data_IF_904107957754
#
_entry.id   IF_904107957754
#
_cell.length_a   1.000
_cell.length_b   1.000
_cell.length_c   1.000
_cell.angle_alpha   90.00
_cell.angle_beta   90.00
_cell.angle_gamma   90.00
#
_symmetry.space_group_name_H-M   'P 1'
#
loop_
_entity.id
_entity.type
_entity.pdbx_description
1 polymer ?
#
# COMPACT_ATOMS: atom_id res chain seq x y z
N UNK A 1 13.74 32.06 -45.70
CA UNK A 1 15.41 32.80 -46.16
C UNK A 1 16.37 32.11 -47.21
N UNK A 2 15.25 31.86 -48.72
CA UNK A 2 16.01 31.34 -49.52
C UNK A 2 17.00 32.25 -50.60
N UNK A 3 18.31 31.83 -50.71
CA UNK A 3 19.47 32.81 -51.42
C UNK A 3 19.17 32.37 -52.96
N UNK A 4 19.12 33.74 -53.58
CA UNK A 4 18.79 33.21 -54.80
C UNK A 4 20.23 33.84 -55.56
N UNK A 5 20.91 32.84 -56.13
CA UNK A 5 22.14 32.92 -56.95
C UNK A 5 22.34 33.72 -57.68
N UNK A 6 23.14 34.75 -58.02
CA UNK A 6 23.46 35.54 -59.16
C UNK A 6 23.66 35.08 -60.08
N UNK A 7 23.37 35.31 -61.50
CA UNK A 7 23.67 34.48 -62.78
C UNK A 7 24.82 35.76 -63.51
N UNK A 8 25.83 34.78 -63.70
CA UNK A 8 26.68 35.97 -64.76
C UNK A 8 26.75 36.80 -66.05
N UNK A 9 27.22 37.82 -66.15
CA UNK A 9 26.51 38.63 -67.49
C UNK A 9 27.54 38.01 -68.57
N UNK A 10 26.95 38.24 -69.69
CA UNK A 10 27.63 37.60 -71.00
C UNK A 10 28.70 38.48 -71.32
N UNK A 11 30.13 37.57 -71.95
CA UNK A 11 31.08 37.79 -71.92
C UNK A 11 31.16 37.97 -73.62
N UNK A 12 31.39 39.91 -73.71
CA UNK A 12 31.24 39.75 -75.28
C UNK A 12 32.78 39.67 -76.09
N UNK A 13 32.32 38.71 -77.07
CA UNK A 13 33.80 38.17 -78.08
C UNK A 13 33.60 38.36 -79.24
N UNK A 14 35.16 39.40 -79.47
CA UNK A 14 35.19 39.74 -80.85
C UNK A 14 36.01 38.65 -82.02
N UNK A 15 34.76 38.81 -82.90
CA UNK A 15 34.80 37.93 -84.18
C UNK A 15 35.19 38.31 -85.05
N UNK A 16 36.39 37.44 -85.78
CA UNK A 16 36.89 38.09 -87.16
C UNK A 16 35.99 37.94 -88.48
N UNK A 17 36.10 39.12 -89.43
CA UNK A 17 35.29 38.85 -90.56
C UNK A 17 35.60 38.06 -91.31
N UNK A 18 35.22 36.89 -91.71
CA UNK A 18 35.29 35.69 -92.66
C UNK A 18 35.23 36.34 -94.55
N UNK A 19 35.02 37.34 -94.68
CA UNK A 19 34.91 37.66 -96.10
C UNK A 19 35.79 37.03 -96.58
N UNK A 20 35.62 36.38 -97.94
CA UNK A 20 36.22 35.76 -99.15
C UNK A 20 37.51 37.10 -99.77
N UNK A 21 38.27 37.75 -99.12
CA UNK A 21 38.96 38.47 -100.15
C UNK A 21 40.77 37.96 -100.11
N UNK A 22 41.66 39.21 -100.57
CA UNK A 22 43.35 38.70 -100.71
C UNK A 22 44.05 39.60 -99.69
N UNK A 23 43.82 39.14 -98.61
CA UNK A 23 44.73 39.44 -97.27
C UNK A 23 43.75 39.57 -96.06
N UNK A 24 42.90 39.33 -96.49
CA UNK A 24 41.74 39.05 -95.00
C UNK A 24 40.62 40.94 -94.76
N UNK A 25 39.65 40.26 -93.99
CA UNK A 25 39.11 41.67 -93.46
C UNK A 25 39.58 41.96 -91.93
N UNK A 26 39.81 43.08 -92.21
CA UNK A 26 40.46 43.37 -90.80
C UNK A 26 39.56 44.15 -89.44
N UNK A 27 38.35 44.33 -89.95
CA UNK A 27 37.39 44.82 -89.58
C UNK A 27 37.01 42.97 -88.61
N UNK A 28 36.76 43.58 -87.02
CA UNK A 28 36.22 42.68 -86.18
C UNK A 28 34.87 42.87 -85.62
N UNK A 29 34.02 42.00 -85.01
CA UNK A 29 32.42 41.97 -84.16
C UNK A 29 32.15 42.00 -83.21
N UNK A 30 31.54 42.81 -82.33
CA UNK A 30 31.44 42.29 -80.96
C UNK A 30 30.13 41.70 -81.20
N UNK A 31 30.20 40.11 -80.49
CA UNK A 31 29.18 39.71 -80.29
C UNK A 31 29.00 38.95 -79.04
N UNK A 32 27.36 39.31 -78.12
CA UNK A 32 27.52 39.27 -76.89
C UNK A 32 25.71 38.39 -76.72
N UNK A 33 25.72 37.58 -77.78
CA UNK A 33 24.40 37.19 -77.37
C UNK A 33 23.90 35.43 -77.82
N UNK A 34 22.65 35.24 -77.68
CA UNK A 34 22.12 33.79 -77.81
C UNK A 34 21.81 33.78 -79.26
N UNK A 35 22.69 32.89 -79.92
CA UNK A 35 22.42 32.66 -81.42
C UNK A 35 22.94 32.55 -82.58
N UNK A 36 23.02 32.43 -83.64
CA UNK A 36 24.03 31.70 -84.70
C UNK A 36 25.14 33.12 -84.93
N UNK A 37 26.39 33.08 -84.65
CA UNK A 37 27.68 34.06 -84.96
C UNK A 37 27.55 34.62 -86.30
N UNK A 38 27.78 35.85 -86.09
CA UNK A 38 27.48 36.59 -87.08
C UNK A 38 28.99 36.20 -88.11
N UNK A 39 29.19 35.87 -89.12
CA UNK A 39 30.12 35.92 -89.91
C UNK A 39 31.18 36.68 -90.88
N UNK A 40 29.85 38.00 -90.99
CA UNK A 40 30.81 39.18 -92.06
C UNK A 40 30.34 40.83 -91.37
N UNK A 41 31.18 41.15 -91.78
CA UNK A 41 31.28 42.74 -90.88
C UNK A 41 29.79 43.73 -91.38
N UNK A 42 29.59 43.13 -92.43
CA UNK A 42 28.27 44.09 -93.25
C UNK A 42 28.61 45.57 -93.49
N UNK A 43 29.82 46.09 -93.34
CA UNK A 43 30.49 47.07 -93.90
C UNK A 43 31.00 47.27 -95.07
N UNK A 44 31.05 48.06 -95.75
CA UNK A 44 32.01 48.34 -97.39
C UNK A 44 33.24 48.41 -96.74
N UNK A 45 34.29 47.51 -97.85
CA UNK A 45 35.76 47.85 -97.85
C UNK A 45 35.86 47.54 -98.74
N UNK A 46 37.11 48.32 -99.19
CA UNK A 46 37.73 48.27 -101.27
C UNK A 46 36.47 48.49 -101.54
N UNK A 47 35.50 48.93 -101.60
CA UNK A 47 34.03 49.32 -102.85
C UNK A 47 32.77 47.92 -102.71
N UNK A 48 32.82 46.92 -101.75
CA UNK A 48 31.69 45.99 -101.94
C UNK A 48 31.79 45.43 -100.19
N UNK A 49 30.33 45.52 -100.08
CA UNK A 49 29.61 45.33 -98.76
C UNK A 49 30.12 43.97 -98.51
N UNK A 50 30.52 43.71 -97.15
CA UNK A 50 30.56 42.20 -96.76
C UNK A 50 29.35 41.42 -95.99
N UNK A 51 28.60 41.17 -97.21
CA UNK A 51 27.29 40.36 -96.50
C UNK A 51 27.79 39.05 -97.24
N UNK A 52 26.61 38.17 -97.04
CA UNK A 52 26.78 36.79 -97.43
C UNK A 52 26.48 36.65 -98.81
N UNK A 53 25.36 37.32 -99.44
CA UNK A 53 25.27 37.42 -100.91
C UNK A 53 26.70 38.13 -101.33
N UNK A 54 27.01 38.91 -101.40
CA UNK A 54 28.21 38.87 -102.34
C UNK A 54 29.58 38.20 -101.55
N UNK A 55 29.74 37.99 -100.43
CA UNK A 55 30.51 36.61 -100.01
C UNK A 55 30.31 35.40 -101.34
N UNK A 56 29.34 34.98 -101.28
CA UNK A 56 28.95 34.06 -102.34
C UNK A 56 28.77 34.29 -103.77
N UNK A 57 28.77 35.60 -103.98
CA UNK A 57 29.21 36.08 -105.74
C UNK A 57 30.67 36.59 -105.55
N UNK A 58 31.59 36.58 -104.57
CA UNK A 58 32.92 36.86 -105.04
C UNK A 58 33.52 35.48 -105.35
N UNK A 59 33.33 34.01 -103.66
CA UNK A 59 33.39 32.91 -103.83
C UNK A 59 33.13 32.23 -105.08
N UNK A 60 31.91 32.65 -106.30
CA UNK A 60 31.85 32.15 -107.22
C UNK A 60 32.28 32.86 -108.75
N UNK A 61 33.72 33.71 -107.92
CA UNK A 61 34.13 34.47 -109.41
C UNK A 61 33.44 35.29 -109.88
N UNK A 62 31.92 35.66 -109.42
CA UNK A 62 31.10 36.56 -110.08
C UNK A 62 30.95 37.74 -110.26
N UNK A 63 32.05 38.42 -109.16
CA UNK A 63 32.35 39.80 -108.95
C UNK A 63 33.88 39.54 -108.26
N UNK A 64 34.75 40.30 -109.38
CA UNK A 64 36.34 40.19 -109.05
C UNK A 64 36.58 41.06 -107.89
N UNK A 65 37.01 41.45 -106.56
CA UNK A 65 37.17 42.02 -105.92
C UNK A 65 38.96 43.36 -106.33
N UNK A 66 38.53 43.98 -106.32
CA UNK A 66 39.64 44.78 -106.67
C UNK A 66 40.96 45.19 -106.03
N UNK A 67 41.87 44.96 -106.54
CA UNK A 67 42.92 45.51 -106.07
C UNK A 67 42.95 46.51 -104.67
N UNK A 68 43.69 46.31 -103.30
CA UNK A 68 43.48 47.62 -102.73
C UNK A 68 44.00 49.03 -103.31
N UNK A 69 43.01 50.00 -103.17
CA UNK A 69 43.43 51.15 -103.32
C UNK A 69 42.36 51.78 -105.17
N UNK A 70 41.77 51.39 -106.02
CA UNK A 70 41.64 51.34 -107.06
C UNK A 70 40.01 52.04 -107.21
N UNK A 71 40.26 53.19 -107.55
CA UNK A 71 38.29 54.23 -107.68
C UNK A 71 38.02 54.13 -109.03
N UNK A 72 37.15 53.92 -109.34
CA UNK A 72 36.69 54.68 -110.38
C UNK A 72 34.90 55.13 -110.48
N UNK A 73 34.78 56.50 -110.86
CA UNK A 73 33.42 56.87 -110.96
C UNK A 73 32.50 56.70 -112.08
N UNK A 74 31.10 57.56 -112.44
CA UNK A 74 30.09 57.12 -113.51
C UNK A 74 29.93 57.97 -114.28
N UNK A 75 29.76 57.37 -115.41
CA UNK A 75 29.18 58.36 -116.97
C UNK A 75 28.23 57.38 -117.89
N UNK A 76 27.44 56.52 -118.42
CA UNK A 76 26.83 57.89 -119.06
C UNK A 76 26.31 57.55 -121.03
N UNK A 77 25.02 57.31 -121.06
CA UNK A 77 24.65 57.01 -122.35
C UNK A 77 25.34 58.04 -123.72
N UNK A 78 24.91 57.62 -125.04
CA UNK A 78 25.62 58.06 -126.75
C UNK A 78 25.06 59.24 -127.05
N UNK A 79 25.64 59.99 -127.48
CA UNK A 79 24.96 61.10 -128.95
C UNK A 79 26.01 61.53 -130.06
N UNK A 80 25.21 61.36 -131.37
CA UNK A 80 24.78 62.19 -132.40
C UNK A 80 26.71 62.87 -133.07
N UNK A 81 26.33 62.57 -134.42
CA UNK A 81 26.70 63.51 -135.71
C UNK A 81 28.19 63.45 -135.89
N UNK A 82 29.01 64.23 -136.61
CA UNK A 82 27.98 65.31 -137.89
C UNK A 82 28.69 64.49 -139.35
N UNK A 83 28.89 66.22 -139.70
CA UNK A 83 28.24 65.55 -141.68
C UNK A 83 28.86 66.63 -142.62
N UNK A 84 28.05 66.36 -144.00
CA UNK A 84 29.37 66.55 -145.27
C UNK A 84 28.49 67.11 -146.67
N UNK A 85 29.13 67.68 -147.37
CA UNK A 85 28.12 69.15 -147.85
C UNK A 85 27.70 69.02 -149.60
N UNK A 86 27.18 70.13 -150.14
CA UNK A 86 25.65 70.25 -150.30
C UNK A 86 25.87 69.94 -152.12
N UNK A 87 27.38 69.82 -152.83
CA UNK A 87 27.30 69.25 -154.09
C UNK A 87 26.89 67.86 -154.66
N UNK A 88 26.74 66.96 -153.47
CA UNK A 88 26.17 65.72 -153.99
C UNK A 88 24.89 65.59 -153.35
N UNK A 89 24.12 66.30 -152.76
CA UNK A 89 22.37 66.49 -152.52
C UNK A 89 21.92 66.18 -153.79
N UNK A 90 22.14 67.01 -154.87
CA UNK A 90 21.34 66.95 -156.44
C UNK A 90 21.32 66.03 -156.60
N UNK A 91 22.32 65.10 -156.86
CA UNK A 91 22.50 63.74 -157.41
C UNK A 91 21.75 63.06 -156.21
N UNK A 92 21.97 62.66 -155.20
CA UNK A 92 21.19 62.53 -154.23
C UNK A 92 19.87 62.85 -154.17
N UNK A 93 19.34 64.06 -154.56
CA UNK A 93 17.76 63.84 -154.38
C UNK A 93 17.58 62.74 -155.60
N UNK A 94 17.72 62.99 -156.85
CA UNK A 94 17.13 61.68 -157.31
C UNK A 94 17.12 60.20 -156.86
N UNK A 95 18.40 60.09 -156.24
CA UNK A 95 18.66 58.85 -155.94
C UNK A 95 17.46 58.47 -154.06
N UNK A 96 16.97 59.62 -153.42
CA UNK A 96 16.06 59.77 -152.43
C UNK A 96 14.79 59.39 -152.89
N UNK A 97 14.40 60.19 -153.84
CA UNK A 97 13.28 60.07 -154.60
C UNK A 97 12.76 58.52 -154.78
N UNK A 98 13.71 57.71 -155.26
CA UNK A 98 13.22 56.41 -155.45
C UNK A 98 13.78 55.44 -154.16
N UNK A 99 14.23 55.55 -153.04
CA UNK A 99 14.99 55.09 -152.12
C UNK A 99 13.67 55.78 -151.32
N UNK A 100 13.19 57.12 -151.24
CA UNK A 100 11.73 57.08 -150.47
C UNK A 100 10.89 56.70 -151.00
N UNK A 101 9.96 56.25 -152.07
CA UNK A 101 9.45 55.36 -152.97
C UNK A 101 9.99 54.23 -152.27
N UNK A 102 10.69 53.75 -152.13
CA UNK A 102 10.93 52.28 -151.48
C UNK A 102 10.82 52.42 -149.59
N UNK A 103 11.46 52.99 -149.72
CA UNK A 103 10.96 53.38 -148.13
C UNK A 103 9.82 53.70 -147.22
N UNK A 104 9.00 54.56 -148.22
CA UNK A 104 7.64 54.49 -147.59
C UNK A 104 6.36 53.25 -147.64
N UNK A 105 7.02 52.18 -148.99
CA UNK A 105 6.26 51.33 -149.14
C UNK A 105 6.63 50.01 -148.77
N UNK A 106 7.57 50.18 -148.17
CA UNK A 106 8.25 48.89 -147.52
C UNK A 106 8.55 48.52 -145.93
N UNK A 107 9.14 50.20 -145.81
CA UNK A 107 9.17 50.40 -143.94
C UNK A 107 8.18 51.27 -142.93
N UNK A 108 7.52 51.93 -144.14
CA UNK A 108 6.42 53.24 -143.35
C UNK A 108 5.36 52.59 -143.78
N UNK A 109 4.77 51.93 -144.06
CA UNK A 109 3.54 51.21 -144.70
C UNK A 109 3.28 49.73 -143.34
N UNK A 110 4.38 48.97 -143.22
CA UNK A 110 4.26 48.06 -142.11
C UNK A 110 4.76 48.86 -140.56
N UNK A 111 5.31 49.80 -140.41
CA UNK A 111 5.31 50.60 -139.39
C UNK A 111 3.70 51.49 -139.22
N UNK A 112 3.16 51.87 -139.92
CA UNK A 112 2.04 52.15 -139.94
C UNK A 112 0.92 51.55 -139.64
N UNK A 113 1.23 50.62 -140.43
CA UNK A 113 0.29 49.60 -140.50
C UNK A 113 0.52 48.65 -139.01
N UNK A 114 1.22 48.61 -138.60
CA UNK A 114 1.72 48.46 -136.78
C UNK A 114 1.17 48.83 -135.90
N UNK A 115 1.25 50.79 -135.87
CA UNK A 115 1.30 51.54 -135.51
C UNK A 115 -0.31 51.92 -135.59
N UNK A 116 -1.28 51.72 -136.86
CA UNK A 116 -2.47 51.66 -136.51
C UNK A 116 -3.22 50.50 -135.76
N UNK A 117 -2.19 48.98 -136.17
CA UNK A 117 -2.44 48.13 -135.51
C UNK A 117 -2.62 48.36 -133.80
N UNK A 118 -1.57 48.85 -133.27
CA UNK A 118 -1.28 49.09 -131.71
C UNK A 118 -2.01 50.62 -131.42
N UNK A 119 -2.69 51.43 -132.14
CA UNK A 119 -3.37 52.64 -131.87
C UNK A 119 -4.73 51.70 -132.00
N UNK A 120 -5.26 50.52 -132.98
CA UNK A 120 -6.33 49.84 -132.80
C UNK A 120 -6.73 49.29 -131.57
N UNK A 121 -5.50 48.80 -131.31
CA UNK A 121 -5.71 47.95 -130.01
C UNK A 121 -5.58 48.68 -129.17
N UNK A 122 -4.82 49.93 -128.74
CA UNK A 122 -4.94 50.82 -127.84
C UNK A 122 -6.40 52.10 -127.75
N UNK A 123 -6.38 52.22 -129.20
CA UNK A 123 -8.28 52.59 -129.18
C UNK A 123 -9.41 51.79 -129.56
N UNK A 124 -9.08 50.41 -128.79
CA UNK A 124 -9.95 49.56 -128.99
C UNK A 124 -10.80 49.25 -127.67
N UNK A 125 -11.80 50.47 -127.65
CA UNK A 125 -12.41 50.08 -126.53
C UNK A 125 -12.83 48.74 -125.48
N UNK A 126 -13.09 47.56 -126.43
CA UNK A 126 -13.28 46.35 -126.80
C UNK A 126 -12.23 45.99 -126.23
N UNK A 127 -10.96 45.96 -126.24
CA UNK A 127 -9.83 45.66 -125.56
C UNK A 127 -9.17 46.11 -124.24
N UNK A 128 -8.76 47.32 -124.35
CA UNK A 128 -9.36 48.29 -122.94
C UNK A 128 -9.91 47.69 -121.61
N UNK A 129 -11.29 47.54 -122.05
CA UNK A 129 -12.34 47.11 -121.24
C UNK A 129 -12.11 45.55 -121.19
N UNK A 130 -11.52 44.40 -121.76
CA UNK A 130 -10.94 43.35 -121.22
C UNK A 130 -10.43 43.15 -120.63
N UNK A 131 -9.10 44.30 -120.35
CA UNK A 131 -7.84 44.39 -119.76
C UNK A 131 -8.76 45.16 -118.39
N UNK A 132 -8.75 45.45 -117.86
CA UNK A 132 -9.58 46.55 -117.22
C UNK A 132 -10.51 45.52 -116.81
N UNK A 133 -11.35 44.47 -116.88
CA UNK A 133 -12.08 43.31 -116.74
C UNK A 133 -11.05 42.80 -116.28
N UNK A 134 -9.99 42.05 -116.99
CA UNK A 134 -9.44 40.76 -116.34
C UNK A 134 -8.65 41.65 -114.84
N UNK A 135 -8.00 42.96 -114.79
CA UNK A 135 -7.14 43.34 -113.51
C UNK A 135 -8.47 43.39 -112.51
N UNK A 136 -9.71 43.84 -112.47
CA UNK A 136 -10.91 43.69 -112.12
C UNK A 136 -11.31 42.12 -111.56
N UNK A 137 -11.23 41.32 -112.35
CA UNK A 137 -11.24 40.13 -111.73
C UNK A 137 -10.29 39.33 -110.71
N UNK A 138 -8.99 40.12 -111.23
CA UNK A 138 -8.27 39.36 -110.71
C UNK A 138 -7.78 40.35 -109.15
N UNK A 139 -8.33 41.51 -108.72
CA UNK A 139 -8.39 42.63 -107.69
C UNK A 139 -9.50 41.89 -106.87
N UNK A 140 -10.53 41.81 -107.79
CA UNK A 140 -11.22 41.34 -107.10
C UNK A 140 -10.84 39.55 -106.25
N UNK A 141 -10.45 38.99 -107.06
CA UNK A 141 -10.05 37.59 -106.78
C UNK A 141 -8.80 37.72 -104.99
N UNK A 142 -8.16 38.82 -105.37
CA UNK A 142 -6.79 39.07 -104.28
C UNK A 142 -8.04 39.45 -102.97
N UNK A 143 -8.90 40.51 -102.94
CA UNK A 143 -9.79 40.81 -102.29
C UNK A 143 -10.50 40.13 -101.35
N UNK A 144 -11.38 38.71 -102.30
CA UNK A 144 -11.61 37.84 -101.71
C UNK A 144 -10.78 36.95 -100.57
N UNK A 145 -9.20 36.78 -101.33
CA UNK A 145 -8.39 35.97 -101.01
C UNK A 145 -8.51 36.64 -99.70
N UNK A 146 -8.06 37.97 -99.27
CA UNK A 146 -7.40 38.88 -98.46
C UNK A 146 -8.77 38.63 -97.06
N UNK A 147 -9.93 38.89 -97.59
CA UNK A 147 -11.17 39.06 -96.67
C UNK A 147 -11.55 37.39 -96.61
N UNK A 148 -11.20 36.36 -97.09
CA UNK A 148 -11.58 34.88 -96.54
C UNK A 148 -10.25 35.25 -95.49
N UNK A 149 -9.33 35.29 -95.79
CA UNK A 149 -7.71 35.07 -94.90
C UNK A 149 -7.99 35.65 -93.27
N UNK A 150 -8.77 37.20 -93.46
CA UNK A 150 -9.09 37.84 -92.54
C UNK A 150 -9.99 37.38 -91.59
N UNK A 151 -11.39 36.55 -92.22
CA UNK A 151 -12.51 36.16 -91.70
C UNK A 151 -11.57 34.93 -91.20
N UNK A 152 -10.56 34.28 -91.66
CA UNK A 152 -10.07 32.90 -90.86
C UNK A 152 -9.24 33.04 -89.85
N UNK A 153 -8.44 34.54 -89.87
CA UNK A 153 -7.74 35.15 -88.73
C UNK A 153 -8.92 35.37 -87.85
N UNK A 154 -9.55 36.21 -87.47
CA UNK A 154 -10.99 36.09 -86.57
C UNK A 154 -11.48 34.85 -85.98
N UNK A 155 -11.69 34.04 -87.04
CA UNK A 155 -12.31 32.73 -86.28
C UNK A 155 -10.99 32.04 -85.46
N UNK A 156 -9.91 31.97 -86.05
CA UNK A 156 -9.34 31.79 -85.35
C UNK A 156 -8.91 32.21 -84.13
N UNK A 157 -8.84 33.95 -83.94
CA UNK A 157 -8.61 34.31 -82.87
C UNK A 157 -9.91 34.52 -81.85
N UNK A 158 -10.89 34.02 -82.15
CA UNK A 158 -12.22 33.72 -81.33
C UNK A 158 -12.33 32.30 -80.96
N UNK A 159 -11.51 31.39 -81.23
CA UNK A 159 -11.21 30.14 -81.02
C UNK A 159 -10.62 30.48 -80.08
N UNK A 160 -9.31 30.76 -80.07
CA UNK A 160 -8.29 31.02 -78.99
C UNK A 160 -8.88 31.64 -77.70
N UNK A 161 -9.15 32.73 -77.99
CA UNK A 161 -10.09 33.23 -76.50
C UNK A 161 -11.07 32.34 -76.00
N UNK A 162 -11.99 31.34 -76.82
CA UNK A 162 -12.71 30.31 -76.46
C UNK A 162 -12.06 29.32 -75.35
N UNK A 163 -11.39 28.83 -76.37
CA UNK A 163 -10.17 28.15 -75.84
C UNK A 163 -9.69 28.82 -74.37
N UNK A 164 -9.33 30.11 -74.02
CA UNK A 164 -8.24 30.74 -72.93
C UNK A 164 -9.41 31.02 -72.21
N UNK A 165 -11.04 30.91 -71.85
CA UNK A 165 -11.89 31.68 -70.76
C UNK A 165 -11.93 29.64 -70.89
N UNK A 166 -11.94 28.83 -71.53
CA UNK A 166 -12.04 27.58 -70.97
C UNK A 166 -11.30 27.28 -70.05
N UNK A 167 -9.97 27.51 -70.57
CA UNK A 167 -8.83 26.70 -70.05
C UNK A 167 -9.07 27.91 -68.17
N UNK A 168 -9.04 29.17 -68.36
CA UNK A 168 -9.49 29.96 -67.17
C UNK A 168 -10.41 29.51 -66.06
N UNK A 169 -11.93 28.81 -66.97
CA UNK A 169 -12.48 28.40 -66.10
C UNK A 169 -12.19 26.62 -65.64
N UNK A 170 -11.95 26.28 -66.52
CA UNK A 170 -11.25 24.67 -65.94
C UNK A 170 -10.45 25.28 -64.98
N UNK A 171 -9.44 25.86 -64.56
CA UNK A 171 -8.39 25.87 -63.94
C UNK A 171 -8.86 27.07 -62.61
N UNK A 172 -10.02 27.58 -62.74
CA UNK A 172 -10.27 28.07 -61.29
C UNK A 172 -11.48 27.04 -60.19
N UNK A 173 -12.57 26.44 -60.89
CA UNK A 173 -12.91 25.15 -61.31
C UNK A 173 -11.87 23.98 -60.24
N UNK A 174 -10.42 23.69 -60.96
CA UNK A 174 -9.40 22.90 -59.97
C UNK A 174 -9.09 23.77 -58.68
N UNK A 175 -8.62 25.16 -58.48
CA UNK A 175 -8.68 26.09 -57.95
C UNK A 175 -9.58 25.73 -56.76
N UNK A 176 -10.86 26.00 -56.86
CA UNK A 176 -11.82 25.42 -55.82
C UNK A 176 -12.67 24.05 -55.20
N UNK A 177 -11.80 22.97 -56.25
CA UNK A 177 -11.46 21.84 -55.77
C UNK A 177 -10.15 21.60 -55.00
N UNK A 178 -9.62 21.69 -54.70
CA UNK A 178 -8.66 21.93 -54.36
C UNK A 178 -8.64 22.16 -52.98
N UNK A 179 -8.90 23.68 -52.95
CA UNK A 179 -8.84 24.55 -51.39
C UNK A 179 -10.15 23.49 -50.89
N UNK A 180 -11.00 23.08 -51.24
CA UNK A 180 -12.29 22.40 -50.54
C UNK A 180 -11.55 21.11 -50.33
N UNK A 181 -10.83 20.37 -50.95
CA UNK A 181 -9.49 19.28 -50.19
C UNK A 181 -8.95 19.65 -49.11
N UNK A 182 -8.55 20.73 -49.21
CA UNK A 182 -7.59 21.34 -48.18
C UNK A 182 -8.28 21.37 -47.09
N UNK A 183 -9.20 22.09 -46.90
CA UNK A 183 -10.37 22.20 -45.65
C UNK A 183 -10.80 20.52 -45.22
N UNK A 184 -11.87 19.90 -46.21
CA UNK A 184 -11.74 18.77 -46.07
C UNK A 184 -10.56 17.68 -45.05
N UNK A 185 -9.23 17.63 -45.75
CA UNK A 185 -8.01 17.29 -44.89
C UNK A 185 -8.20 17.87 -43.83
N UNK A 186 -8.08 19.10 -43.56
CA UNK A 186 -8.00 20.27 -42.32
C UNK A 186 -8.80 19.43 -41.40
N UNK A 187 -9.85 19.79 -41.39
CA UNK A 187 -10.64 19.01 -40.39
C UNK A 187 -11.34 18.02 -40.24
N UNK A 188 -10.37 16.84 -40.91
CA UNK A 188 -10.43 15.48 -40.65
C UNK A 188 -9.17 15.46 -39.72
N UNK A 189 -8.04 15.66 -40.13
CA UNK A 189 -6.80 16.12 -38.80
C UNK A 189 -7.44 16.95 -37.43
N UNK A 190 -8.27 17.82 -37.61
CA UNK A 190 -8.70 18.38 -36.41
C UNK A 190 -9.88 16.97 -35.32
N UNK A 191 -10.61 16.33 -36.49
CA UNK A 191 -10.99 15.52 -35.55
C UNK A 191 -10.35 14.10 -35.32
N UNK A 192 -9.43 14.01 -36.14
CA UNK A 192 -8.50 12.71 -34.95
C UNK A 192 -7.78 12.95 -34.03
N UNK A 193 -7.48 14.77 -33.88
CA UNK A 193 -6.65 14.93 -32.82
C UNK A 193 -7.58 15.35 -31.66
N UNK A 194 -9.09 15.49 -31.63
CA UNK A 194 -9.78 15.68 -30.80
C UNK A 194 -9.83 14.28 -30.41
N UNK A 195 -9.81 13.46 -31.56
CA UNK A 195 -10.38 11.47 -30.85
C UNK A 195 -9.16 11.21 -30.17
N UNK A 196 -7.77 11.55 -30.44
CA UNK A 196 -6.70 11.16 -29.97
C UNK A 196 -6.29 11.94 -28.48
N UNK A 197 -6.73 13.00 -28.06
CA UNK A 197 -7.11 13.62 -27.44
C UNK A 197 -8.29 12.72 -26.03
N UNK A 198 -9.56 12.42 -26.20
CA UNK A 198 -10.54 11.79 -25.88
C UNK A 198 -9.85 10.87 -25.34
N UNK A 199 -9.28 9.71 -26.38
CA UNK A 199 -8.79 8.57 -26.01
C UNK A 199 -7.59 8.35 -25.08
N UNK A 200 -6.95 9.63 -24.76
CA UNK A 200 -5.61 9.60 -23.91
C UNK A 200 -6.28 9.98 -22.48
N UNK A 201 -7.55 10.84 -22.37
CA UNK A 201 -8.65 11.44 -21.37
C UNK A 201 -9.24 10.22 -20.53
N UNK A 202 -9.74 9.23 -21.70
CA UNK A 202 -10.03 7.96 -20.79
C UNK A 202 -9.41 6.57 -20.77
N UNK A 203 -7.98 6.97 -20.98
CA UNK A 203 -7.08 6.06 -20.98
C UNK A 203 -6.65 6.20 -19.10
N UNK A 204 -6.24 7.69 -19.29
CA UNK A 204 -5.93 8.34 -17.79
C UNK A 204 -6.96 8.17 -16.55
N UNK A 205 -8.38 8.15 -16.92
CA UNK A 205 -9.45 7.87 -16.34
C UNK A 205 -9.44 6.35 -15.85
N UNK A 206 -9.15 5.67 -16.42
CA UNK A 206 -9.23 4.01 -16.63
C UNK A 206 -8.11 3.74 -15.71
N UNK A 207 -6.71 4.32 -15.82
CA UNK A 207 -5.37 4.37 -14.95
C UNK A 207 -6.00 4.77 -13.44
N UNK A 208 -6.40 5.80 -13.26
CA UNK A 208 -6.80 6.20 -12.30
C UNK A 208 -8.32 5.36 -11.63
N UNK A 209 -8.82 4.83 -12.23
CA UNK A 209 -10.02 3.52 -11.71
C UNK A 209 -9.22 2.12 -11.26
N UNK A 210 -8.62 1.95 -12.13
CA UNK A 210 -7.69 1.10 -11.50
C UNK A 210 -6.74 0.73 -10.61
N UNK A 211 -6.04 1.94 -10.24
CA UNK A 211 -5.39 2.01 -8.90
C UNK A 211 -6.26 2.48 -7.63
N UNK A 212 -7.38 3.14 -7.95
CA UNK A 212 -8.48 3.37 -6.77
C UNK A 212 -9.15 1.98 -6.66
N UNK A 213 -9.21 1.00 -7.40
CA UNK A 213 -9.73 -0.40 -7.56
C UNK A 213 -8.45 -1.30 -6.03
N UNK A 214 -7.34 -1.51 -6.75
CA UNK A 214 -6.00 -1.58 -6.04
C UNK A 214 -6.31 -1.42 -4.85
N UNK A 215 -5.75 0.05 -4.44
CA UNK A 215 -6.11 0.56 -3.29
C UNK A 215 -6.98 0.39 -2.55
N UNK A 216 -8.43 0.14 -2.80
CA UNK A 216 -9.74 -0.61 -2.08
C UNK A 216 -9.79 -2.01 -1.63
N UNK A 217 -8.86 -2.77 -2.70
CA UNK A 217 -8.75 -4.47 -2.61
C UNK A 217 -7.46 -4.37 -1.21
N UNK A 218 -6.95 -3.77 -1.20
CA UNK A 218 -5.44 -3.69 -0.27
C UNK A 218 -6.29 -3.31 0.99
N UNK A 219 -6.95 -1.90 1.15
CA UNK A 219 -7.74 -1.45 2.17
C UNK A 219 -8.53 -2.51 3.07
N UNK A 220 -9.43 -3.18 1.95
CA UNK A 220 -10.15 -4.68 2.01
C UNK A 220 -9.20 -5.32 2.61
N UNK A 221 -8.28 -5.78 2.11
CA UNK A 221 -7.35 -7.14 2.72
C UNK A 221 -7.21 -6.92 4.12
N UNK A 222 -6.80 -5.60 4.32
CA UNK A 222 -6.10 -5.26 5.63
C UNK A 222 -7.09 -5.23 6.77
N UNK A 223 -8.55 -5.41 6.25
CA UNK A 223 -9.61 -4.60 7.43
C UNK A 223 -9.98 -6.09 7.54
N UNK A 224 -9.67 -6.98 6.66
CA UNK A 224 -10.39 -8.42 7.02
C UNK A 224 -9.57 -8.84 8.04
N UNK A 225 -7.93 -8.98 7.69
CA UNK A 225 -7.24 -9.13 8.63
C UNK A 225 -7.13 -8.72 10.02
N UNK A 226 -7.21 -7.22 10.11
CA UNK A 226 -7.94 -6.89 11.29
C UNK A 226 -8.94 -7.28 12.26
N UNK A 227 -10.35 -7.59 11.13
CA UNK A 227 -11.44 -8.49 11.94
C UNK A 227 -10.97 -9.79 12.11
N UNK A 228 -10.29 -10.40 11.65
CA UNK A 228 -9.51 -12.01 11.75
C UNK A 228 -9.14 -12.02 13.41
N UNK A 229 -8.14 -10.96 13.41
CA UNK A 229 -7.22 -10.74 14.93
C UNK A 229 -8.11 -10.28 15.79
N UNK A 230 -9.38 -9.41 15.34
CA UNK A 230 -10.03 -9.20 16.75
C UNK A 230 -11.01 -10.35 17.35
N UNK A 231 -11.51 -11.01 16.08
CA UNK A 231 -12.52 -12.46 16.46
C UNK A 231 -11.68 -13.48 16.86
N UNK A 232 -10.50 -13.71 17.12
CA UNK A 232 -9.57 -14.47 17.45
C UNK A 232 -9.56 -14.16 19.03
N UNK A 233 -9.27 -12.61 19.15
CA UNK A 233 -9.01 -12.39 20.73
C UNK A 233 -9.84 -12.39 21.35
N UNK A 234 -11.30 -11.80 20.97
CA UNK A 234 -12.69 -12.33 21.79
C UNK A 234 -12.78 -13.82 21.62
N UNK A 235 -12.52 -13.98 21.15
CA UNK A 235 -12.38 -15.73 21.43
C UNK A 235 -12.06 -16.36 22.59
N UNK A 236 -10.43 -15.72 22.57
CA UNK A 236 -9.16 -16.02 23.81
C UNK A 236 -9.61 -15.59 25.02
N UNK A 237 -10.50 -13.87 24.64
CA UNK A 237 -11.03 -13.61 26.49
C UNK A 237 -12.65 -14.24 26.73
N UNK A 238 -12.81 -14.64 25.46
CA UNK A 238 -13.80 -15.49 26.06
C UNK A 238 -14.19 -16.69 26.92
N UNK A 239 -12.40 -17.31 26.15
CA UNK A 239 -12.29 -18.80 26.83
C UNK A 239 -11.52 -18.05 28.43
N UNK A 240 -10.93 -17.66 28.64
CA UNK A 240 -10.21 -17.18 29.87
C UNK A 240 -11.52 -16.76 30.93
N UNK A 241 -12.32 -16.08 30.42
CA UNK A 241 -13.59 -15.81 31.37
C UNK A 241 -14.12 -17.12 31.61
N UNK A 242 -14.77 -18.28 31.23
CA UNK A 242 -15.29 -19.09 31.21
C UNK A 242 -14.41 -20.13 32.21
N UNK A 243 -12.57 -19.87 32.24
CA UNK A 243 -11.41 -20.24 32.92
C UNK A 243 -11.47 -19.46 34.23
N UNK A 244 -12.06 -18.43 34.32
CA UNK A 244 -11.97 -17.82 35.64
C UNK A 244 -13.01 -17.96 36.11
N UNK A 245 -14.17 -18.14 35.76
CA UNK A 245 -15.70 -18.47 35.88
C UNK A 245 -15.55 -19.94 36.56
N UNK A 246 -15.16 -21.01 36.36
CA UNK A 246 -14.81 -22.36 36.80
C UNK A 246 -13.51 -22.56 38.14
N UNK A 247 -12.24 -21.62 37.68
CA UNK A 247 -11.27 -21.53 38.50
C UNK A 247 -12.45 -20.92 39.95
N UNK A 248 -12.88 -19.59 40.06
CA UNK A 248 -13.68 -19.25 41.19
C UNK A 248 -14.67 -20.14 41.76
N UNK A 249 -15.41 -20.99 40.62
CA UNK A 249 -16.69 -21.87 41.55
C UNK A 249 -15.93 -23.17 42.43
N UNK A 250 -14.54 -23.66 41.57
CA UNK A 250 -13.97 -23.93 42.64
C UNK A 250 -13.26 -23.67 43.58
N UNK A 251 -12.91 -22.74 43.95
CA UNK A 251 -12.12 -21.80 45.28
C UNK A 251 -13.30 -21.46 45.87
N UNK A 252 -14.40 -21.32 45.16
CA UNK A 252 -15.53 -21.59 46.51
C UNK A 252 -16.04 -22.61 47.03
N UNK A 253 -16.22 -23.70 46.53
CA UNK A 253 -16.00 -25.23 46.94
C UNK A 253 -14.96 -25.50 47.71
N UNK A 254 -13.42 -25.05 47.74
CA UNK A 254 -12.94 -25.52 48.17
C UNK A 254 -12.74 -24.27 49.72
N UNK A 255 -13.17 -23.52 49.59
CA UNK A 255 -13.39 -22.52 50.83
C UNK A 255 -14.84 -22.98 51.71
N UNK A 256 -15.92 -23.68 50.92
CA UNK A 256 -16.82 -24.22 51.67
C UNK A 256 -16.35 -25.98 52.89
N UNK A 257 -15.79 -25.85 52.36
CA UNK A 257 -14.80 -27.67 52.18
C UNK A 257 -14.08 -27.17 53.72
N UNK A 258 -13.03 -26.33 53.34
CA UNK A 258 -12.59 -26.11 54.56
C UNK A 258 -12.88 -25.26 55.75
N UNK A 259 -14.34 -24.23 55.48
CA UNK A 259 -14.87 -24.30 56.42
C UNK A 259 -15.92 -25.10 57.31
N UNK A 260 -16.08 -26.03 56.54
CA UNK A 260 -16.65 -27.55 57.04
C UNK A 260 -15.80 -27.88 57.86
N UNK A 261 -14.23 -28.37 57.74
CA UNK A 261 -13.17 -29.16 58.11
C UNK A 261 -13.35 -28.10 59.57
N UNK A 262 -13.51 -26.80 59.42
CA UNK A 262 -12.58 -26.01 60.67
C UNK A 262 -14.15 -26.00 62.26
N UNK A 263 -15.71 -26.48 61.28
CA UNK A 263 -16.49 -26.75 62.11
C UNK A 263 -16.20 -27.77 62.94
N UNK A 264 -15.88 -28.96 61.95
CA UNK A 264 -15.84 -29.74 62.49
C UNK A 264 -14.49 -30.26 63.41
N UNK A 265 -13.35 -29.56 62.93
CA UNK A 265 -12.37 -29.47 64.60
C UNK A 265 -12.47 -28.77 65.62
N UNK A 266 -13.80 -27.50 65.03
CA UNK A 266 -14.06 -27.11 66.43
C UNK A 266 -14.86 -27.80 67.52
N UNK A 267 -15.87 -28.06 66.88
CA UNK A 267 -16.70 -29.63 67.31
C UNK A 267 -16.28 -30.29 67.97
N UNK A 268 -14.97 -30.95 67.89
CA UNK A 268 -14.17 -32.25 68.17
C UNK A 268 -13.15 -31.69 69.46
N UNK A 269 -12.89 -30.41 69.25
CA UNK A 269 -12.40 -30.10 70.29
C UNK A 269 -13.01 -29.71 71.59
N UNK A 270 -14.50 -28.86 71.03
CA UNK A 270 -15.00 -28.69 72.33
C UNK A 270 -15.42 -30.19 73.02
N UNK A 271 -16.03 -31.24 72.45
CA UNK A 271 -16.55 -32.32 72.86
C UNK A 271 -15.15 -32.91 73.56
N UNK A 272 -13.90 -32.53 73.09
CA UNK A 272 -12.72 -33.40 73.71
C UNK A 272 -12.16 -32.16 74.99
N UNK A 273 -12.88 -31.24 75.14
CA UNK A 273 -12.56 -30.41 76.24
C UNK A 273 -13.97 -30.40 77.09
N UNK A 274 -14.83 -30.98 76.94
CA UNK A 274 -16.35 -31.66 78.07
C UNK A 274 -15.74 -33.14 78.63
N UNK A 275 -15.39 -33.90 77.45
CA UNK A 275 -14.97 -35.08 78.28
C UNK A 275 -13.48 -35.06 79.18
N UNK A 276 -12.44 -34.04 78.67
CA UNK A 276 -11.48 -34.02 79.88
C UNK A 276 -11.87 -33.40 81.20
N UNK A 277 -12.85 -32.49 80.77
CA UNK A 277 -13.79 -31.70 82.03
C UNK A 277 -14.02 -33.14 82.98
N UNK A 278 -15.21 -33.84 82.11
CA UNK A 278 -15.84 -35.41 82.94
C UNK A 278 -14.49 -35.87 83.80
N UNK A 279 -13.63 -36.31 83.16
CA UNK A 279 -12.36 -37.06 83.60
C UNK A 279 -12.12 -36.74 84.99
N UNK A 280 -11.77 -35.48 84.85
CA UNK A 280 -11.46 -34.62 86.12
C UNK A 280 -12.51 -34.59 87.08
N UNK A 281 -13.56 -34.76 86.71
CA UNK A 281 -14.32 -34.54 88.34
C UNK A 281 -14.81 -35.45 88.46
N UNK A 282 -14.55 -36.58 87.49
CA UNK A 282 -14.71 -38.49 88.41
C UNK A 282 -13.37 -38.57 89.13
N UNK A 283 -11.73 -38.16 88.69
CA UNK A 283 -10.66 -38.38 89.30
C UNK A 283 -10.94 -37.45 90.96
N UNK A 284 -11.62 -36.63 90.78
CA UNK A 284 -11.28 -35.46 92.45
C UNK A 284 -12.34 -36.18 92.49
N UNK A 285 -13.76 -36.74 92.43
CA UNK A 285 -14.75 -38.14 93.13
C UNK A 285 -13.91 -39.28 93.86
N UNK A 286 -13.00 -39.48 92.77
CA UNK A 286 -12.47 -40.76 93.28
C UNK A 286 -11.18 -40.27 94.26
N UNK A 287 -10.42 -39.45 94.31
CA UNK A 287 -9.68 -38.54 95.49
C UNK A 287 -10.06 -38.52 96.66
N UNK A 288 -11.61 -38.18 96.65
CA UNK A 288 -12.67 -37.65 97.79
C UNK A 288 -12.82 -38.87 98.45
N UNK A 289 -13.17 -39.98 97.52
CA UNK A 289 -13.31 -40.73 98.28
C UNK A 289 -12.44 -41.91 98.61
N UNK A 290 -11.35 -42.22 98.27
CA UNK A 290 -9.65 -42.45 98.97
C UNK A 290 -9.73 -41.72 100.25
N UNK A 291 -9.69 -40.42 100.06
CA UNK A 291 -9.28 -39.70 101.60
C UNK A 291 -10.03 -39.92 102.26
N UNK A 292 -11.76 -39.99 102.13
CA UNK A 292 -12.79 -40.52 103.22
C UNK A 292 -12.11 -41.83 103.75
N UNK A 293 -11.74 -42.52 102.80
CA UNK A 293 -11.49 -44.33 103.05
C UNK A 293 -10.63 -43.92 104.05
N UNK A 294 -9.23 -43.56 103.54
CA UNK A 294 -8.29 -43.12 104.63
C UNK A 294 -9.02 -42.70 105.83
N UNK A 295 -9.83 -41.45 105.99
CA UNK A 295 -10.15 -41.03 107.41
C UNK A 295 -11.18 -42.04 108.19
N UNK A 296 -11.75 -42.98 107.58
CA UNK A 296 -12.31 -44.07 108.14
C UNK A 296 -10.97 -45.08 108.64
N UNK A 297 -10.20 -45.50 107.90
CA UNK A 297 -9.40 -46.42 108.64
C UNK A 297 -8.88 -45.81 109.50
N UNK A 298 -8.41 -44.42 109.55
CA UNK A 298 -7.27 -44.11 110.85
C UNK A 298 -8.25 -43.82 111.77
N UNK A 299 -9.73 -43.69 111.91
CA UNK A 299 -10.67 -43.36 112.67
C UNK A 299 -10.88 -45.25 113.57
N UNK A 300 -10.89 -45.86 112.44
CA UNK A 300 -11.26 -47.50 113.00
C UNK A 300 -9.92 -47.41 113.71
N UNK A 301 -8.74 -47.52 113.51
CA UNK A 301 -7.14 -47.54 113.79
C UNK A 301 -6.97 -46.84 115.15
N UNK A 302 -7.74 -45.75 115.20
CA UNK A 302 -7.74 -45.16 117.21
C UNK A 302 -8.79 -45.74 117.74
N UNK A 303 -10.08 -46.39 117.00
CA UNK A 303 -10.86 -46.92 117.82
C UNK A 303 -10.58 -48.32 118.52
N UNK A 304 -9.65 -48.86 117.26
CA UNK A 304 -9.07 -50.34 117.62
C UNK A 304 -7.92 -50.23 118.66
N UNK A 305 -7.18 -48.84 118.80
CA UNK A 305 -6.34 -48.81 119.56
C UNK A 305 -6.98 -48.24 120.99
N UNK A 306 -7.82 -47.56 121.22
CA UNK A 306 -8.72 -47.02 122.75
C UNK A 306 -9.43 -48.77 123.26
N UNK A 307 -9.71 -49.52 121.90
CA UNK A 307 -10.68 -50.46 122.86
C UNK A 307 -9.76 -51.80 123.12
N UNK A 308 -8.29 -51.86 122.81
CA UNK A 308 -7.30 -52.50 123.32
C UNK A 308 -6.60 -51.94 124.19
N UNK A 309 -6.45 -51.02 124.87
CA UNK A 309 -6.30 -50.08 125.80
C UNK A 309 -7.01 -50.80 127.15
N UNK A 310 -8.44 -50.46 126.71
CA UNK A 310 -10.02 -50.77 127.27
C UNK A 310 -9.73 -52.20 127.79
N UNK A 311 -9.35 -53.11 127.30
CA UNK A 311 -9.33 -54.18 127.27
C UNK A 311 -8.26 -54.66 128.47
N UNK A 312 -6.92 -54.44 128.05
CA UNK A 312 -5.65 -53.97 128.83
C UNK A 312 -6.14 -53.60 130.00
N UNK A 313 -6.52 -52.81 130.44
CA UNK A 313 -6.77 -52.18 131.57
C UNK A 313 -8.14 -53.04 132.35
N UNK A 314 -9.03 -53.71 132.01
CA UNK A 314 -9.99 -54.57 132.15
C UNK A 314 -9.20 -55.57 132.37
N UNK A 315 -8.49 -56.06 132.24
CA UNK A 315 -7.65 -57.51 131.99
C UNK A 315 -6.96 -57.18 133.55
N UNK A 316 -6.26 -55.84 133.92
CA UNK A 316 -5.53 -55.01 134.99
C UNK A 316 -6.57 -55.56 135.73
N UNK A 317 -7.18 -54.81 136.03
CA UNK A 317 -8.50 -54.50 136.91
C UNK A 317 -8.95 -56.06 137.18
N UNK A 318 -9.27 -56.73 136.29
CA UNK A 318 -9.56 -58.34 136.62
C UNK A 318 -8.76 -58.82 137.85
N UNK A 319 -7.22 -58.91 137.42
CA UNK A 319 -6.03 -59.44 137.98
C UNK A 319 -6.23 -58.67 139.66
N UNK A 320 -6.01 -57.39 139.81
CA UNK A 320 -6.00 -56.83 140.57
C UNK A 320 -7.40 -57.41 141.47
N UNK A 321 -8.77 -57.66 141.22
CA UNK A 321 -9.89 -58.55 141.54
C UNK A 321 -9.72 -59.53 142.18
N UNK A 322 -8.89 -60.58 141.33
CA UNK A 322 -7.99 -61.97 141.56
C UNK A 322 -7.64 -61.92 142.97
N UNK A 323 -6.76 -60.24 142.88
CA UNK A 323 -5.17 -60.70 143.80
C UNK A 323 -6.08 -60.32 144.92
N UNK A 324 -6.94 -59.42 144.92
CA UNK A 324 -7.92 -59.08 146.09
C UNK A 324 -8.54 -60.12 146.83
N UNK A 325 -9.67 -60.93 145.77
CA UNK A 325 -10.14 -62.02 146.38
C UNK A 325 -9.54 -63.05 147.10
N UNK A 326 -8.14 -63.25 146.40
CA UNK A 326 -7.09 -64.25 147.18
C UNK A 326 -6.69 -63.70 148.45
N UNK A 327 -6.54 -62.80 148.75
CA UNK A 327 -6.14 -62.00 149.79
C UNK A 327 -7.03 -61.94 150.68
N UNK A 328 -8.17 -61.38 150.23
CA UNK A 328 -9.53 -62.12 151.15
C UNK A 328 -9.64 -62.99 151.24
N UNK A 329 -9.37 -64.28 151.10
CA UNK A 329 -9.52 -65.84 150.95
C UNK A 329 -8.73 -66.19 151.75
N UNK A 330 -7.22 -65.53 151.68
CA UNK A 330 -6.28 -65.28 152.61
C UNK A 330 -6.77 -65.07 154.07
N UNK A 331 -7.14 -64.09 154.37
CA UNK A 331 -7.97 -63.49 155.42
C UNK A 331 -8.56 -64.12 155.94
N UNK A 332 -10.01 -64.39 155.36
CA UNK A 332 -10.90 -65.45 155.54
C UNK A 332 -10.26 -66.62 156.86
N UNK A 333 -9.28 -67.66 155.94
CA UNK A 333 -8.36 -68.57 156.03
C UNK A 333 -7.98 -68.06 157.82
N UNK A 334 -7.35 -67.16 157.58
CA UNK A 334 -6.58 -66.71 158.99
C UNK A 334 -7.52 -66.03 160.02
N UNK A 335 -8.82 -65.60 159.48
CA UNK A 335 -9.67 -65.72 160.58
C UNK A 335 -10.24 -67.08 161.09
N UNK A 336 -10.62 -67.61 160.39
CA UNK A 336 -11.17 -69.05 160.64
C UNK A 336 -10.23 -69.96 161.23
N UNK A 337 -8.94 -69.87 161.13
CA UNK A 337 -7.60 -70.51 162.43
C UNK A 337 -7.79 -69.53 163.62
N UNK A 338 -8.25 -68.43 163.58
CA UNK A 338 -8.09 -67.97 164.57
C UNK A 338 -9.42 -68.24 165.30
N UNK A 339 -10.56 -68.40 165.06
CA UNK A 339 -11.88 -68.70 165.52
C UNK A 339 -11.81 -70.17 165.99
N UNK A 340 -11.06 -71.18 165.33
CA UNK A 340 -10.65 -71.92 165.95
C UNK A 340 -9.68 -72.29 166.54
N UNK A 341 -8.76 -71.67 167.18
CA UNK A 341 -7.97 -71.33 168.31
C UNK A 341 -8.09 -71.00 169.61
N UNK A 342 -9.33 -69.68 169.27
CA UNK A 342 -10.11 -69.17 169.82
C UNK A 342 -11.24 -70.59 170.48
N UNK A 343 -11.96 -71.03 170.11
CA UNK A 343 -12.89 -72.41 170.49
C UNK A 343 -11.94 -73.21 171.39
N UNK A 344 -10.62 -73.77 170.80
CA UNK A 344 -9.63 -74.55 171.23
C UNK A 344 -9.33 -73.71 173.01
N UNK A 345 -9.03 -72.62 173.08
CA UNK A 345 -8.55 -72.24 174.29
C UNK A 345 -9.77 -72.11 175.67
N UNK A 346 -11.06 -71.71 174.40
CA UNK A 346 -12.11 -71.99 175.34
C UNK A 346 -12.81 -73.27 176.37
N UNK A 347 -12.53 -74.47 175.36
CA UNK A 347 -12.54 -75.72 175.88
C UNK A 347 -11.99 -75.65 176.74
N UNK A 348 -10.12 -75.86 176.32
CA UNK A 348 -9.13 -75.88 177.77
C UNK A 348 -9.69 -75.13 178.30
N UNK A 349 -9.79 -73.58 178.58
CA UNK A 349 -10.38 -72.78 179.52
C UNK A 349 -11.82 -73.77 180.37
N UNK A 350 -12.54 -74.12 179.91
CA UNK A 350 -13.79 -74.93 180.57
C UNK A 350 -13.46 -75.86 181.28
N UNK A 351 -12.58 -76.65 180.93
CA UNK A 351 -11.84 -78.05 181.53
C UNK A 351 -11.11 -77.12 183.05
N UNK A 352 -10.43 -76.32 182.56
CA UNK A 352 -9.76 -75.88 183.48
C UNK A 352 -10.90 -75.30 184.52
N UNK A 353 -11.68 -74.57 184.42
CA UNK A 353 -13.19 -74.13 185.53
C UNK A 353 -14.07 -75.26 186.10
N UNK A 354 -14.18 -76.27 185.35
CA UNK A 354 -14.54 -77.39 186.01
C UNK A 354 -13.92 -78.48 186.62
N UNK A 355 -12.33 -78.41 186.82
CA UNK A 355 -11.39 -78.89 187.86
C UNK A 355 -11.18 -78.18 189.00
N UNK A 356 -11.54 -76.66 188.49
CA UNK A 356 -11.56 -75.82 189.65
C UNK A 356 -12.61 -76.41 190.97
N UNK A 357 -13.71 -76.01 190.12
CA UNK A 357 -15.11 -76.67 190.72
C UNK A 357 -15.35 -77.67 191.40
N UNK A 358 -14.75 -78.78 190.94
CA UNK A 358 -14.55 -79.99 191.40
C UNK A 358 -13.44 -79.80 192.58
N UNK A 359 -12.63 -79.29 192.54
CA UNK A 359 -11.43 -79.14 193.89
C UNK A 359 -11.88 -77.92 194.87
N UNK A 360 -12.98 -77.13 194.44
CA UNK A 360 -14.29 -76.11 195.38
C UNK A 360 -15.35 -76.76 196.18
N UNK A 361 -15.94 -77.82 195.71
CA UNK A 361 -16.93 -79.29 195.98
C UNK A 361 -15.86 -80.04 197.05
N UNK A 362 -14.62 -80.56 196.79
CA UNK A 362 -14.27 -81.26 197.86
C UNK A 362 -13.32 -80.74 198.66
N UNK A 363 -13.06 -79.23 198.71
CA UNK A 363 -12.72 -78.48 200.10
C UNK A 363 -14.04 -78.18 200.87
N UNK A 364 -14.98 -77.87 200.25
CA UNK A 364 -16.30 -77.56 200.81
C UNK A 364 -17.12 -78.89 201.62
N UNK A 365 -16.90 -79.95 201.13
CA UNK A 365 -17.24 -81.43 201.94
C UNK A 365 -16.09 -81.90 202.80
N UNK A 366 -15.10 -81.50 203.40
CA UNK A 366 -13.86 -81.33 204.12
C UNK A 366 -14.83 -80.42 205.09
N UNK A 367 -14.61 -79.28 204.70
CA UNK A 367 -15.42 -78.43 205.97
C UNK A 367 -16.74 -78.51 206.04
N UNK A 368 -17.86 -79.23 205.70
CA UNK A 368 -18.97 -79.85 206.43
C UNK A 368 -18.44 -81.04 207.56
N UNK A 369 -17.61 -82.09 207.08
CA UNK A 369 -16.94 -82.62 208.10
C UNK A 369 -16.46 -82.46 209.50
N UNK A 370 -15.71 -81.41 208.97
CA UNK A 370 -15.05 -80.97 209.95
C UNK A 370 -15.89 -80.03 210.86
N UNK A 371 -17.27 -79.21 210.76
CA UNK A 371 -18.47 -78.56 211.29
C UNK A 371 -19.30 -79.82 211.90
N UNK A 372 -19.83 -81.18 211.61
CA UNK A 372 -20.03 -82.01 211.91
C UNK A 372 -19.07 -82.75 213.47
N UNK A 373 -18.01 -83.01 213.34
CA UNK A 373 -17.08 -83.05 214.40
C UNK A 373 -17.09 -82.11 215.28
N UNK A 374 -17.41 -80.43 214.86
CA UNK A 374 -17.18 -80.00 215.99
C UNK A 374 -18.61 -79.71 217.23
N UNK A 375 -19.76 -80.06 216.29
CA UNK A 375 -21.06 -79.94 217.07
C UNK A 375 -21.05 -81.34 218.09
N UNK A 376 -20.32 -82.40 217.40
CA UNK A 376 -20.46 -83.20 218.48
C UNK A 376 -19.44 -83.53 219.76
N UNK A 377 -18.66 -82.57 219.21
CA UNK A 377 -17.82 -81.87 220.61
C UNK A 377 -18.30 -80.92 221.78
N UNK A 378 -19.32 -80.10 220.79
CA UNK A 378 -20.02 -79.23 221.97
C UNK A 378 -21.31 -79.94 222.54
N UNK A 379 -21.46 -80.65 222.04
CA UNK A 379 -23.09 -81.36 222.89
C UNK A 379 -22.53 -82.24 223.62
N UNK A 380 -20.63 -82.68 223.63
CA UNK A 380 -20.66 -83.70 224.92
C UNK A 380 -19.89 -82.61 226.07
N UNK A 381 -19.87 -81.43 225.99
CA UNK A 381 -19.08 -80.16 226.55
C UNK A 381 -20.58 -79.54 227.56
N UNK A 382 -21.72 -79.51 226.79
CA UNK A 382 -23.11 -78.94 227.83
C UNK A 382 -23.59 -80.01 228.64
N UNK A 383 -23.55 -81.37 228.61
CA UNK A 383 -23.42 -82.61 229.73
C UNK A 383 -22.79 -82.82 231.03
N UNK A 384 -22.23 -81.58 231.12
CA UNK A 384 -20.49 -81.68 232.41
C UNK A 384 -20.99 -80.14 233.09
N UNK A 385 -21.97 -79.47 233.23
CA UNK A 385 -21.74 -78.24 233.96
C UNK A 385 -23.09 -77.59 234.62
N UNK A 386 -24.23 -78.61 234.86
CA UNK A 386 -25.22 -78.25 235.92
C UNK A 386 -25.70 -79.88 236.61
N UNK A 387 -24.55 -79.99 237.47
CA UNK A 387 -25.25 -80.79 238.47
C UNK A 387 -25.22 -79.48 239.68
#
# INVERSE_FOLDING_TARGET
MTEISAAGGPQVQTIACEFPMPGGCRNVMEYAGVGRKPKYCQQVVDGLRHAAYNAHRVANGAVTVPEPGSRPAPASAPGATPPRPVTQARADAAKLHEQLGNLVDRQLQPLITQLVEALQVAADPDSATSEVESVQREARTRIDVAEGAAEDALARAEAAERAAETARAAQAAAEEVADQALTDRDEAREQRDQHERAAAVLINELAEVRAALESAQTEGAATATVLAEARAEVERLTAQLAAAETARDDARTELAATAQQVRDLTESRDDARAALATERRELGEQRRRAELAEQRTARDELTISSLTDQLTAARGEARDQQERAATARADLAGATAQIEALRDAATTAAAHAEQRLADARAAHDQQLAELRGQLERVRSQSESDSR
#
